data_IF_093910121295
#
_entry.id   IF_093910121295
#
_cell.length_a   1.000
_cell.length_b   1.000
_cell.length_c   1.000
_cell.angle_alpha   90.00
_cell.angle_beta   90.00
_cell.angle_gamma   90.00
#
_symmetry.space_group_name_H-M   'P 1'
#
loop_
_entity.id
_entity.type
_entity.pdbx_description
1 polymer ?
#
# COMPACT_ATOMS: atom_id res chain seq x y z
N UNK A 1 -22.90 -0.08 20.36
CA UNK A 1 -23.76 0.94 19.35
C UNK A 1 -24.15 0.83 18.43
N UNK A 2 -25.14 -0.11 18.07
CA UNK A 2 -26.15 0.32 16.82
C UNK A 2 -26.46 1.61 16.80
N UNK A 3 -26.46 2.56 16.64
CA UNK A 3 -27.33 3.79 16.40
C UNK A 3 -27.86 3.60 14.99
N UNK A 4 -29.58 3.57 15.90
CA UNK A 4 -30.41 2.95 14.57
C UNK A 4 -30.80 3.54 13.59
N UNK A 5 -31.11 2.98 12.74
CA UNK A 5 -30.96 3.95 11.08
C UNK A 5 -29.86 4.11 10.70
N UNK A 6 -28.87 3.16 10.09
CA UNK A 6 -27.64 3.71 9.31
C UNK A 6 -27.50 2.99 8.53
N UNK A 7 -27.78 3.17 7.30
CA UNK A 7 -26.98 1.95 6.37
C UNK A 7 -25.64 2.57 6.03
N UNK A 8 -24.78 1.64 5.56
CA UNK A 8 -23.52 1.53 5.74
C UNK A 8 -22.98 1.03 3.76
N UNK A 9 -23.08 2.13 3.15
CA UNK A 9 -22.72 1.62 1.78
C UNK A 9 -21.27 1.39 1.40
N UNK A 10 -20.68 0.10 1.30
CA UNK A 10 -19.48 -0.54 1.42
C UNK A 10 -18.94 -1.22 -0.14
N UNK A 11 -18.33 -0.40 -0.83
CA UNK A 11 -17.39 -0.54 -2.10
C UNK A 11 -16.55 -1.80 -1.93
N UNK A 12 -16.56 -2.61 -2.69
CA UNK A 12 -16.04 -3.93 -3.06
C UNK A 12 -15.86 -4.17 -4.63
N UNK A 13 -14.64 -4.56 -4.51
CA UNK A 13 -13.97 -5.32 -5.81
C UNK A 13 -14.29 -6.19 -6.91
N UNK A 14 -14.85 -6.30 -7.80
CA UNK A 14 -15.46 -7.28 -8.34
C UNK A 14 -14.72 -8.10 -9.08
N UNK A 15 -14.51 -9.36 -7.94
CA UNK A 15 -13.33 -10.54 -7.73
C UNK A 15 -14.45 -11.47 -7.52
N UNK A 16 -14.18 -12.55 -8.26
CA UNK A 16 -15.37 -13.45 -8.46
C UNK A 16 -14.61 -13.99 -6.73
N UNK A 17 -13.89 -13.99 -6.42
CA UNK A 17 -14.46 -14.42 -4.83
C UNK A 17 -14.94 -13.84 -3.84
N UNK A 18 -15.77 -12.59 -4.51
CA UNK A 18 -16.79 -11.59 -3.79
C UNK A 18 -18.06 -11.75 -4.43
N UNK A 19 -18.77 -13.12 -3.94
CA UNK A 19 -19.86 -13.42 -4.18
C UNK A 19 -21.04 -12.12 -4.03
N UNK A 20 -22.19 -11.85 -4.57
CA UNK A 20 -23.07 -10.98 -4.39
C UNK A 20 -24.28 -11.94 -3.26
N UNK A 21 -23.99 -11.08 -2.40
CA UNK A 21 -24.83 -11.29 -1.03
C UNK A 21 -26.55 -10.58 -0.78
N UNK A 22 -27.00 -11.47 -1.11
CA UNK A 22 -28.31 -10.03 -0.99
C UNK A 22 -29.12 -10.41 0.58
N UNK A 23 -29.92 -9.74 0.58
CA UNK A 23 -31.00 -9.03 2.27
C UNK A 23 -29.72 -8.76 2.88
N UNK A 24 -28.92 -7.96 2.85
CA UNK A 24 -28.37 -6.92 3.89
C UNK A 24 -29.10 -6.32 4.40
N UNK A 25 -29.45 -6.39 6.23
CA UNK A 25 -30.50 -5.35 6.53
C UNK A 25 -30.03 -3.35 6.91
N UNK A 26 -28.18 -3.89 6.92
CA UNK A 26 -27.70 -2.69 6.91
C UNK A 26 -26.24 -1.81 6.17
N UNK A 27 -26.24 -2.58 5.39
CA UNK A 27 -24.91 -2.80 4.48
C UNK A 27 -25.60 -2.95 3.07
N UNK A 28 -25.07 -1.68 1.84
CA UNK A 28 -25.06 -2.07 0.54
C UNK A 28 -23.94 -2.26 0.21
N UNK A 29 -23.79 -3.30 -0.68
CA UNK A 29 -22.39 -3.65 -1.99
C UNK A 29 -22.11 -3.10 -2.79
N UNK A 30 -21.40 -1.77 -3.00
CA UNK A 30 -21.45 -1.56 -4.38
C UNK A 30 -20.37 -2.22 -4.99
N UNK A 31 -20.33 -2.92 -6.00
CA UNK A 31 -19.12 -3.16 -6.60
C UNK A 31 -18.64 -2.46 -7.52
N UNK A 32 -16.97 -2.64 -7.93
CA UNK A 32 -16.24 -1.60 -8.62
C UNK A 32 -16.56 -2.52 -10.31
N UNK A 33 -16.28 -1.42 -11.21
CA UNK A 33 -16.42 -1.96 -12.68
C UNK A 33 -15.53 -2.82 -12.64
N UNK A 34 -15.51 -3.80 -13.51
CA UNK A 34 -14.24 -4.59 -13.84
C UNK A 34 -13.66 -4.20 -14.72
N UNK A 35 -12.12 -4.14 -14.17
CA UNK A 35 -10.59 -3.00 -14.18
C UNK A 35 -10.96 -1.80 -14.38
N UNK A 36 -11.40 -1.46 -13.07
CA UNK A 36 -11.36 -0.71 -11.67
C UNK A 36 -10.24 0.16 -11.86
N UNK A 37 -9.34 1.05 -12.11
CA UNK A 37 -7.80 2.01 -12.37
C UNK A 37 -7.86 2.17 -10.70
N UNK A 38 -6.47 1.94 -9.93
CA UNK A 38 -6.25 1.85 -8.83
C UNK A 38 -6.43 3.76 -8.13
N UNK A 39 -6.74 4.36 -8.70
CA UNK A 39 -6.84 5.90 -8.64
C UNK A 39 -8.42 5.66 -7.88
N UNK A 40 -9.30 5.16 -8.39
CA UNK A 40 -10.85 4.89 -8.39
C UNK A 40 -10.82 4.58 -7.05
N UNK A 41 -9.89 2.45 -7.06
CA UNK A 41 -9.92 2.18 -5.93
C UNK A 41 -9.45 3.02 -4.20
N UNK A 42 -10.29 3.29 -3.35
CA UNK A 42 -10.00 4.04 -2.24
C UNK A 42 -8.69 2.91 -1.46
N UNK A 43 -8.68 1.86 -1.42
CA UNK A 43 -7.88 0.75 -0.69
C UNK A 43 -6.08 0.74 -1.45
N UNK A 44 -6.53 0.87 -2.86
CA UNK A 44 -5.49 0.67 -3.52
C UNK A 44 -4.68 2.27 -3.49
N UNK A 45 -5.35 3.32 -4.16
CA UNK A 45 -5.06 4.45 -3.65
C UNK A 45 -4.23 5.23 -2.03
N UNK A 46 -5.30 4.75 -0.74
CA UNK A 46 -4.86 4.91 0.16
C UNK A 46 -3.88 3.83 0.75
N UNK A 47 -4.45 2.68 1.44
CA UNK A 47 -4.13 1.62 2.43
C UNK A 47 -3.21 1.21 1.95
N UNK A 48 -2.78 0.37 0.39
CA UNK A 48 -2.23 -0.66 -0.65
C UNK A 48 -1.05 0.51 -0.37
N UNK A 49 -1.02 1.68 -1.04
CA UNK A 49 -0.35 2.69 -1.51
C UNK A 49 0.93 2.93 -0.23
N UNK A 50 -0.03 3.20 0.81
CA UNK A 50 1.00 3.69 1.98
C UNK A 50 1.80 2.53 2.26
N UNK A 51 0.73 1.14 2.38
CA UNK A 51 1.39 0.15 2.58
C UNK A 51 2.78 -0.17 2.06
N UNK A 52 3.23 -0.58 0.65
CA UNK A 52 3.90 -0.61 -0.22
C UNK A 52 5.37 0.36 -0.02
N UNK A 53 4.87 1.63 0.31
CA UNK A 53 5.89 2.45 0.34
C UNK A 53 6.98 2.24 1.67
N UNK A 54 6.23 1.97 2.56
CA UNK A 54 6.53 1.63 4.17
C UNK A 54 7.11 0.31 4.20
N UNK A 55 6.81 -0.59 3.32
CA UNK A 55 7.27 -1.80 3.48
C UNK A 55 8.61 -1.59 2.63
N UNK A 56 8.54 -1.20 1.36
CA UNK A 56 9.90 -1.13 0.41
C UNK A 56 10.77 -0.22 1.40
N UNK A 57 10.33 0.69 2.13
CA UNK A 57 11.52 1.70 2.60
C UNK A 57 11.89 0.65 4.15
N UNK A 58 11.66 -0.22 4.00
CA UNK A 58 12.01 -1.42 5.45
C UNK A 58 12.96 -1.68 4.93
N UNK A 59 12.68 -2.65 3.88
CA UNK A 59 13.43 -3.32 3.00
C UNK A 59 14.50 -3.27 2.66
N UNK A 60 14.87 -1.45 1.83
CA UNK A 60 15.97 -1.14 1.40
C UNK A 60 16.51 -0.70 2.89
N UNK A 61 16.13 -0.12 3.57
CA UNK A 61 16.85 0.04 4.86
C UNK A 61 17.74 -0.98 5.10
N UNK A 62 16.90 -2.38 5.93
CA UNK A 62 17.55 -3.57 5.86
C UNK A 62 18.94 -4.03 4.87
N UNK A 63 18.35 -4.43 3.74
CA UNK A 63 19.65 -4.26 2.57
C UNK A 63 20.52 -4.13 2.57
N UNK A 64 20.29 -2.56 2.74
CA UNK A 64 21.82 -1.46 3.25
C UNK A 64 22.22 -1.59 4.42
N UNK A 65 21.97 -1.89 5.26
CA UNK A 65 22.33 -2.55 6.51
C UNK A 65 23.31 -3.94 6.72
N UNK A 66 22.77 -4.89 5.65
CA UNK A 66 23.09 -5.57 5.50
C UNK A 66 24.81 -5.63 4.78
N UNK A 67 24.47 -4.73 3.61
CA UNK A 67 25.71 -4.11 2.80
C UNK A 67 26.89 -3.54 3.39
N UNK A 68 26.39 -2.72 4.34
CA UNK A 68 27.37 -2.02 5.42
C UNK A 68 28.17 -2.80 6.44
N UNK A 69 27.62 -3.51 6.93
CA UNK A 69 28.04 -4.74 7.68
C UNK A 69 28.95 -5.79 6.96
N UNK A 70 28.57 -5.70 5.47
CA UNK A 70 29.42 -6.83 4.90
C UNK A 70 30.81 -5.71 4.67
N UNK A 71 30.13 -4.54 4.44
CA UNK A 71 31.26 -3.35 4.00
C UNK A 71 32.73 -2.81 4.84
N UNK A 72 32.18 -3.36 6.31
CA UNK A 72 33.02 -2.61 7.33
C UNK A 72 34.43 -3.14 7.85
N UNK A 73 34.61 -4.83 6.84
CA UNK A 73 36.11 -5.08 6.65
C UNK A 73 36.97 -4.71 5.20
N UNK A 74 36.25 -3.84 4.57
CA UNK A 74 36.85 -3.37 3.27
C UNK A 74 36.97 -2.16 3.21
N UNK A 75 38.63 -1.06 3.84
CA UNK A 75 38.50 0.05 3.35
C UNK A 75 37.20 0.93 3.64
N UNK A 76 36.65 1.91 4.51
CA UNK A 76 36.02 2.96 4.44
C UNK A 76 35.94 3.93 3.32
N UNK A 77 35.12 3.25 2.43
CA UNK A 77 34.32 4.69 1.28
C UNK A 77 32.82 5.04 1.79
N UNK A 78 32.68 6.09 2.79
CA UNK A 78 31.20 6.34 3.68
C UNK A 78 30.47 7.20 2.13
N UNK A 79 30.60 6.79 1.74
CA UNK A 79 29.66 8.04 0.21
C UNK A 79 28.31 7.37 -0.04
N UNK A 80 27.94 6.11 0.17
CA UNK A 80 26.97 5.62 -0.33
C UNK A 80 25.14 5.84 0.80
N UNK A 81 25.69 6.19 2.21
CA UNK A 81 24.77 6.25 2.80
C UNK A 81 23.51 7.67 3.01
N UNK A 82 24.24 8.50 2.57
CA UNK A 82 23.66 9.41 2.14
C UNK A 82 22.92 10.16 1.19
N UNK A 83 23.17 9.91 0.14
CA UNK A 83 22.48 10.03 -1.47
C UNK A 83 21.01 8.66 -1.52
N UNK A 84 20.78 7.58 -0.66
CA UNK A 84 19.82 6.88 -1.05
C UNK A 84 18.68 6.82 -0.30
N UNK A 85 18.83 7.77 0.70
CA UNK A 85 17.73 8.09 1.30
C UNK A 85 16.54 9.36 0.94
N UNK A 86 17.63 10.51 0.33
CA UNK A 86 17.19 11.74 -0.39
C UNK A 86 16.28 11.26 -1.46
N UNK A 87 16.56 10.00 -2.46
CA UNK A 87 16.23 9.79 -3.67
C UNK A 87 14.71 9.20 -2.95
N UNK A 88 14.63 8.62 -2.31
CA UNK A 88 13.74 7.54 -1.65
C UNK A 88 12.24 8.33 -1.40
N UNK A 89 12.02 9.86 -1.16
CA UNK A 89 11.17 10.75 -0.83
C UNK A 89 10.95 11.48 -2.38
N UNK A 90 11.48 11.33 -3.46
CA UNK A 90 11.34 12.31 -4.66
C UNK A 90 10.55 11.24 -5.66
N UNK A 91 10.35 10.33 -5.85
CA UNK A 91 10.18 9.63 -6.60
C UNK A 91 8.43 9.19 -6.80
N UNK A 92 8.01 9.92 -7.68
CA UNK A 92 6.30 9.93 -7.48
C UNK A 92 6.47 8.22 -7.86
N UNK A 93 5.38 7.35 -7.18
CA UNK A 93 4.84 5.82 -7.99
C UNK A 93 3.86 6.34 -8.98
N UNK A 94 4.49 6.56 -10.81
CA UNK A 94 3.91 6.52 -11.53
C UNK A 94 3.05 5.06 -11.33
N UNK A 95 1.83 5.25 -11.43
CA UNK A 95 1.07 3.49 -11.92
C UNK A 95 1.24 2.63 -12.53
#
# INVERSE_FOLDING_TARGET
MFAKNRKIDMEVDNCPAHPKVEDLKATELIFLLPNTTSILQPCDQGIIKSFKQIYRKLMLRSYLQHVEEQMKGRGKDQRYTVKCTQLMCSTPSTE
#
